data_IF_647817408101
#
_entry.id   IF_647817408101
#
_cell.length_a   1.000
_cell.length_b   1.000
_cell.length_c   1.000
_cell.angle_alpha   90.00
_cell.angle_beta   90.00
_cell.angle_gamma   90.00
#
_symmetry.space_group_name_H-M   'P 1'
#
loop_
_entity.id
_entity.type
_entity.pdbx_description
1 polymer ?
#
# COMPACT_ATOMS: atom_id res chain seq x y z
N UNK A 1 -17.37 9.58 21.35
CA UNK A 1 -16.35 9.21 20.48
C UNK A 1 -16.38 10.09 19.62
N UNK A 2 -15.35 10.88 18.49
CA UNK A 2 -15.44 11.54 17.13
C UNK A 2 -15.60 10.54 16.24
N UNK A 3 -16.38 10.84 15.28
CA UNK A 3 -16.97 10.33 14.15
C UNK A 3 -16.02 9.78 13.41
N UNK A 4 -15.05 10.71 13.16
CA UNK A 4 -13.42 10.57 12.31
C UNK A 4 -12.90 9.24 13.46
N UNK A 5 -12.85 9.38 14.66
CA UNK A 5 -12.57 7.72 15.36
C UNK A 5 -13.14 6.87 14.50
N UNK A 6 -14.19 6.33 14.11
CA UNK A 6 -14.78 5.19 14.14
C UNK A 6 -14.64 5.19 12.24
N UNK A 7 -14.81 5.80 11.90
CA UNK A 7 -14.01 5.82 10.31
C UNK A 7 -12.92 5.47 10.09
N UNK A 8 -11.52 5.54 11.12
CA UNK A 8 -10.30 5.78 10.69
C UNK A 8 -10.23 4.15 11.21
N UNK A 9 -10.96 3.72 11.69
CA UNK A 9 -11.09 2.05 12.67
C UNK A 9 -11.84 1.22 11.56
N UNK A 10 -12.60 1.98 10.78
CA UNK A 10 -13.35 0.95 9.93
C UNK A 10 -12.31 0.76 8.22
N UNK A 11 -11.45 1.89 8.06
CA UNK A 11 -10.49 2.30 6.67
C UNK A 11 -9.21 1.39 7.03
N UNK A 12 -8.81 1.01 8.37
CA UNK A 12 -8.15 0.04 8.96
C UNK A 12 -8.20 -0.99 8.96
N UNK A 13 -9.36 -1.83 9.43
CA UNK A 13 -10.44 -3.04 9.16
C UNK A 13 -10.64 -3.10 7.61
N UNK A 14 -11.17 -2.25 6.55
CA UNK A 14 -11.00 -2.34 5.53
C UNK A 14 -9.89 -3.33 4.45
N UNK A 15 -8.91 -2.27 4.56
CA UNK A 15 -7.39 -2.59 4.17
C UNK A 15 -6.99 -4.10 4.69
N UNK A 16 -7.19 -4.13 5.90
CA UNK A 16 -7.11 -5.99 6.57
C UNK A 16 -7.80 -7.13 6.33
N UNK A 17 -9.00 -7.01 5.73
CA UNK A 17 -10.02 -7.48 5.86
C UNK A 17 -10.12 -8.39 4.27
N UNK A 18 -10.09 -7.03 3.71
CA UNK A 18 -10.75 -7.01 2.28
C UNK A 18 -9.28 -6.95 1.12
N UNK A 19 -8.80 -5.72 1.54
CA UNK A 19 -8.28 -5.51 0.49
C UNK A 19 -6.75 -6.04 0.85
N UNK A 20 -5.97 -6.09 1.86
CA UNK A 20 -4.68 -7.25 1.80
C UNK A 20 -5.02 -8.36 1.63
N UNK A 21 -5.87 -9.44 1.68
CA UNK A 21 -6.12 -10.42 1.58
C UNK A 21 -6.46 -11.03 0.29
N UNK A 22 -7.24 -9.74 -0.51
CA UNK A 22 -7.68 -9.81 -2.40
C UNK A 22 -6.11 -9.77 -2.83
N UNK A 23 -5.18 -9.22 -2.12
CA UNK A 23 -3.89 -8.72 -3.08
C UNK A 23 -2.77 -10.18 -2.86
N UNK A 24 -2.90 -10.89 -1.50
CA UNK A 24 -2.47 -11.92 -1.32
C UNK A 24 -2.82 -13.09 -2.36
N UNK A 25 -4.57 -13.36 -3.13
CA UNK A 25 -4.95 -14.64 -3.74
C UNK A 25 -4.29 -13.80 -4.62
N UNK A 26 -3.88 -12.80 -5.22
CA UNK A 26 -3.65 -12.09 -6.61
C UNK A 26 -2.42 -12.84 -6.92
N UNK A 27 -1.50 -12.17 -5.83
CA UNK A 27 0.02 -12.27 -5.68
C UNK A 27 0.32 -14.18 -5.78
N UNK A 28 -0.13 -15.06 -4.95
CA UNK A 28 -0.71 -16.28 -5.13
C UNK A 28 -1.04 -16.97 -6.27
N UNK A 29 -1.82 -16.18 -7.52
CA UNK A 29 -2.42 -16.69 -8.38
C UNK A 29 -1.32 -16.45 -9.43
N UNK A 30 -0.59 -15.55 -9.62
CA UNK A 30 0.33 -15.17 -10.43
C UNK A 30 1.56 -15.46 -10.12
N UNK A 31 1.40 -16.70 -8.92
CA UNK A 31 3.35 -17.21 -8.87
C UNK A 31 2.80 -18.99 -9.63
N UNK A 32 1.35 -19.59 -9.49
CA UNK A 32 1.25 -20.88 -9.35
C UNK A 32 0.38 -21.04 -10.88
N UNK A 33 -0.27 -20.26 -11.74
CA UNK A 33 -0.79 -20.54 -12.55
C UNK A 33 0.12 -21.06 -13.83
N UNK A 34 -0.77 -22.15 -14.18
CA UNK A 34 -0.70 -23.44 -14.90
C UNK A 34 0.43 -22.94 -16.35
N UNK A 35 -0.12 -21.96 -16.54
CA UNK A 35 0.65 -21.41 -18.09
C UNK A 35 2.04 -21.19 -17.64
N UNK A 36 2.24 -20.15 -16.58
CA UNK A 36 3.58 -19.58 -15.72
C UNK A 36 4.12 -21.44 -15.59
N UNK A 37 3.51 -22.25 -15.16
CA UNK A 37 4.12 -23.94 -14.66
C UNK A 37 3.99 -24.25 -15.77
N UNK A 38 4.16 -24.25 -17.50
CA UNK A 38 4.43 -24.97 -17.91
C UNK A 38 5.69 -24.45 -18.89
N UNK A 39 5.94 -23.49 -18.34
CA UNK A 39 7.15 -22.92 -18.96
C UNK A 39 8.86 -22.87 -18.82
N UNK A 40 9.48 -23.44 -19.23
CA UNK A 40 10.94 -23.93 -19.04
C UNK A 40 11.37 -22.86 -18.16
N UNK A 41 11.83 -23.52 -16.81
CA UNK A 41 12.69 -22.76 -15.40
C UNK A 41 13.43 -21.26 -16.30
N UNK A 42 14.20 -21.61 -17.17
CA UNK A 42 15.17 -20.24 -17.66
C UNK A 42 14.19 -19.02 -18.08
N UNK A 43 12.96 -18.94 -18.66
CA UNK A 43 12.12 -18.37 -18.38
C UNK A 43 10.94 -17.62 -17.56
N UNK A 44 10.54 -18.84 -16.79
CA UNK A 44 9.68 -18.41 -15.82
C UNK A 44 10.67 -17.62 -14.12
N UNK A 45 11.48 -18.13 -14.17
CA UNK A 45 12.55 -17.53 -13.27
C UNK A 45 12.38 -16.37 -12.96
N UNK A 46 12.85 -15.42 -13.91
CA UNK A 46 12.81 -14.37 -13.75
C UNK A 46 11.86 -13.30 -13.28
N UNK A 47 10.66 -13.55 -13.50
CA UNK A 47 9.36 -13.46 -13.28
C UNK A 47 8.96 -13.91 -11.86
N UNK A 48 9.08 -14.78 -11.49
CA UNK A 48 8.46 -15.57 -10.26
C UNK A 48 9.50 -15.31 -9.28
N UNK A 49 10.68 -14.73 -9.39
CA UNK A 49 11.93 -13.65 -8.46
C UNK A 49 11.42 -12.72 -8.36
N UNK A 50 10.95 -11.64 -9.61
CA UNK A 50 10.29 -10.42 -9.27
C UNK A 50 8.73 -10.29 -8.56
N UNK A 51 8.14 -11.38 -8.43
CA UNK A 51 6.44 -11.85 -7.89
C UNK A 51 6.86 -12.05 -6.33
N UNK A 52 8.19 -12.75 -6.87
CA UNK A 52 8.59 -13.55 -5.20
C UNK A 52 8.86 -12.04 -3.90
N UNK A 53 9.58 -11.29 -4.67
CA UNK A 53 9.93 -9.66 -4.18
C UNK A 53 8.82 -8.73 -3.59
N UNK A 54 7.90 -8.53 -4.75
CA UNK A 54 6.76 -8.22 -4.25
C UNK A 54 6.41 -8.61 -3.51
N UNK A 55 5.89 -9.79 -3.62
CA UNK A 55 5.31 -10.18 -2.22
C UNK A 55 6.14 -10.60 -0.61
N UNK A 56 7.15 -10.43 -0.76
CA UNK A 56 8.11 -10.36 0.25
C UNK A 56 8.10 -8.68 0.59
N UNK A 57 7.91 -7.60 0.18
CA UNK A 57 7.86 -6.39 0.18
C UNK A 57 6.36 -5.62 0.69
N UNK A 58 5.37 -6.68 0.04
CA UNK A 58 3.84 -6.58 0.26
C UNK A 58 3.64 -7.14 1.84
N UNK A 59 4.33 -8.55 2.03
CA UNK A 59 3.87 -8.88 3.72
C UNK A 59 4.64 -7.84 4.63
N UNK A 60 6.32 -7.21 4.24
CA UNK A 60 6.87 -6.73 5.35
C UNK A 60 5.64 -5.54 5.14
N UNK A 61 5.33 -4.45 4.44
CA UNK A 61 4.34 -3.54 4.74
C UNK A 61 2.96 -3.80 5.75
N UNK A 62 2.25 -4.94 5.06
CA UNK A 62 0.84 -5.27 6.38
C UNK A 62 1.73 -5.77 7.25
N UNK A 63 2.88 -6.26 7.74
CA UNK A 63 3.43 -6.20 9.11
C UNK A 63 3.92 -5.19 10.12
N UNK A 64 4.33 -4.13 9.10
CA UNK A 64 4.88 -3.42 9.28
C UNK A 64 3.05 -1.77 9.73
N UNK A 65 2.43 -2.01 8.98
CA UNK A 65 1.27 -1.25 9.00
C UNK A 65 0.50 -1.76 10.44
N UNK A 66 0.17 -3.02 10.34
CA UNK A 66 -0.53 -3.67 11.52
C UNK A 66 -0.35 -3.61 12.84
N UNK A 67 1.27 -3.90 13.08
CA UNK A 67 1.94 -3.66 14.07
C UNK A 67 2.17 -2.31 14.80
N UNK A 68 2.45 -1.41 13.86
CA UNK A 68 3.17 -0.40 14.26
C UNK A 68 2.28 1.34 13.77
N UNK A 69 1.95 1.20 12.32
CA UNK A 69 1.53 2.17 12.15
C UNK A 69 0.29 2.55 12.69
N UNK A 70 -1.12 1.56 12.04
CA UNK A 70 -2.28 1.63 12.54
C UNK A 70 -2.62 1.75 14.27
N UNK A 71 -1.84 1.08 15.09
CA UNK A 71 -1.78 1.46 16.47
C UNK A 71 -1.43 2.54 16.69
N UNK A 72 -0.27 3.48 16.19
CA UNK A 72 0.37 4.56 16.19
C UNK A 72 -0.63 5.54 15.53
N UNK A 73 -0.90 5.54 14.99
CA UNK A 73 -2.37 6.48 13.88
C UNK A 73 -3.29 6.64 14.70
N UNK A 74 -3.86 5.05 15.27
CA UNK A 74 -5.51 5.27 16.46
C UNK A 74 -4.93 6.08 17.64
N UNK A 75 -3.45 5.77 18.14
CA UNK A 75 -3.21 6.36 19.33
C UNK A 75 -3.36 7.84 19.31
N UNK A 76 -2.71 8.09 18.20
CA UNK A 76 -2.43 9.45 18.24
C UNK A 76 -3.98 10.19 18.10
N UNK A 77 -4.94 9.72 17.41
CA UNK A 77 -6.08 10.15 16.65
C UNK A 77 -6.76 10.09 18.29
N UNK A 78 -6.73 9.37 18.95
CA UNK A 78 -7.83 9.12 20.47
C UNK A 78 -6.91 9.52 21.22
N UNK A 79 -5.52 10.58 21.20
CA UNK A 79 -5.05 10.89 22.25
C UNK A 79 -5.75 12.06 23.56
N UNK A 80 -5.83 12.11 24.08
CA UNK A 80 -6.24 12.97 25.57
C UNK A 80 -5.69 14.05 25.27
N UNK A 81 -6.37 15.33 25.93
CA UNK A 81 -5.60 16.33 26.38
C UNK A 81 -4.47 15.98 27.13
N UNK A 82 -3.47 16.84 27.09
CA UNK A 82 -1.90 16.36 27.79
C UNK A 82 -1.47 14.91 27.71
N UNK A 83 -1.96 14.00 26.93
CA UNK A 83 -1.51 12.76 27.05
C UNK A 83 0.27 13.12 26.20
N UNK A 84 1.14 12.48 27.04
CA UNK A 84 2.64 12.33 26.45
C UNK A 84 2.99 11.27 25.89
N UNK A 85 4.02 11.22 25.27
CA UNK A 85 4.84 10.05 24.64
C UNK A 85 3.77 9.70 23.15
N UNK A 86 3.30 10.82 22.10
CA UNK A 86 2.82 10.35 21.18
C UNK A 86 3.95 10.12 19.86
N UNK A 87 3.89 8.83 19.45
CA UNK A 87 4.33 8.47 17.96
C UNK A 87 4.26 9.17 17.51
N UNK A 88 5.74 9.69 16.29
CA UNK A 88 5.74 10.48 15.59
C UNK A 88 5.38 9.51 14.09
N UNK A 89 4.11 10.17 13.38
CA UNK A 89 3.30 9.54 12.53
C UNK A 89 4.32 9.92 11.28
N UNK A 90 5.33 11.29 11.38
CA UNK A 90 5.92 11.32 9.90
C UNK A 90 6.81 10.52 9.34
N UNK A 91 7.58 9.70 10.54
CA UNK A 91 8.33 8.67 10.07
C UNK A 91 7.97 7.66 10.32
N UNK A 92 7.27 7.43 10.96
CA UNK A 92 5.98 5.90 10.61
C UNK A 92 5.31 6.38 9.05
N UNK A 93 4.81 7.06 8.74
CA UNK A 93 4.32 7.18 6.75
C UNK A 93 5.70 7.33 6.15
N UNK A 94 6.84 7.55 6.18
CA UNK A 94 7.94 7.52 5.78
C UNK A 94 8.41 6.64 5.64
N UNK A 95 8.57 5.39 6.21
CA UNK A 95 8.71 4.25 6.24
C UNK A 95 7.51 3.23 5.50
N UNK A 96 6.48 3.81 5.44
CA UNK A 96 5.59 2.93 4.23
C UNK A 96 5.75 3.09 3.23
N UNK A 97 6.07 4.56 2.97
CA UNK A 97 6.53 5.12 1.71
C UNK A 97 7.26 4.31 1.07
N UNK A 98 8.79 4.07 1.66
CA UNK A 98 9.98 3.45 1.49
C UNK A 98 9.19 2.04 0.77
N UNK A 99 8.50 1.24 1.49
CA UNK A 99 8.17 -0.02 1.19
C UNK A 99 6.76 0.26 -0.03
N UNK A 100 6.26 1.24 -0.43
CA UNK A 100 5.40 1.24 -1.40
C UNK A 100 6.26 1.66 -2.83
N UNK A 101 7.39 2.39 -2.51
CA UNK A 101 8.10 2.42 -3.98
C UNK A 101 8.66 1.45 -4.48
N UNK A 102 9.60 0.57 -3.40
CA UNK A 102 10.20 -0.96 -3.56
C UNK A 102 9.38 -1.71 -4.63
N UNK A 103 7.47 -1.95 -3.91
CA UNK A 103 6.92 -2.76 -4.70
C UNK A 103 6.46 -2.32 -6.16
N UNK A 104 6.74 -0.65 -6.18
CA UNK A 104 6.30 0.02 -7.27
C UNK A 104 7.48 -0.69 -8.05
N UNK A 105 9.07 -0.55 -7.64
CA UNK A 105 9.76 -0.99 -8.78
C UNK A 105 10.03 -2.35 -8.95
N UNK A 106 9.43 -3.42 -8.28
CA UNK A 106 8.69 -4.69 -8.99
C UNK A 106 7.80 -4.87 -9.36
N UNK A 107 6.85 -3.94 -9.76
CA UNK A 107 5.30 -4.48 -10.42
C UNK A 107 6.26 -3.24 -11.82
N UNK A 108 6.90 -2.69 -11.81
CA UNK A 108 7.45 -1.94 -13.33
C UNK A 108 8.71 -3.19 -13.95
N UNK A 109 9.41 -3.59 -13.10
CA UNK A 109 9.68 -5.57 -13.41
C UNK A 109 9.21 -5.94 -14.20
N UNK A 110 7.53 -6.30 -13.32
CA UNK A 110 7.02 -7.49 -13.70
C UNK A 110 5.71 -7.39 -15.14
N UNK A 111 6.04 -6.01 -15.24
CA UNK A 111 5.25 -5.24 -16.57
C UNK A 111 6.26 -5.37 -17.32
N UNK A 112 7.50 -5.19 -17.29
CA UNK A 112 8.77 -4.91 -18.56
C UNK A 112 8.70 -5.81 -19.09
N UNK A 113 8.66 -7.49 -17.86
CA UNK A 113 8.94 -9.18 -18.08
C UNK A 113 7.50 -9.16 -19.29
N UNK A 114 6.66 -8.76 -18.85
CA UNK A 114 5.76 -9.37 -19.63
C UNK A 114 4.64 -8.69 -21.15
N UNK A 115 5.99 -7.49 -21.39
CA UNK A 115 5.89 -7.55 -22.84
C UNK A 115 6.66 -8.18 -23.65
N UNK A 116 7.32 -8.97 -23.17
CA UNK A 116 7.82 -10.04 -24.05
C UNK A 116 7.00 -11.05 -24.88
N UNK A 117 7.50 -11.65 -26.29
CA UNK A 117 6.78 -12.33 -27.14
C UNK A 117 6.15 -14.01 -26.03
N UNK A 118 6.81 -13.98 -25.37
CA UNK A 118 6.10 -15.12 -24.31
C UNK A 118 5.13 -15.36 -23.73
N UNK A 119 4.92 -13.83 -23.47
CA UNK A 119 3.66 -13.45 -22.88
C UNK A 119 2.68 -12.99 -23.62
N UNK A 120 2.52 -12.95 -24.84
CA UNK A 120 1.85 -12.16 -25.72
C UNK A 120 0.25 -12.78 -25.86
N UNK A 121 0.41 -13.71 -25.60
CA UNK A 121 -0.83 -14.39 -25.75
C UNK A 121 -1.43 -15.49 -24.31
N UNK A 122 -0.41 -15.50 -23.18
CA UNK A 122 -0.43 -15.72 -21.85
C UNK A 122 -0.30 -14.42 -20.96
N UNK A 123 0.10 -14.70 -19.64
CA UNK A 123 0.23 -13.88 -18.50
C UNK A 123 -0.89 -13.41 -17.70
N UNK A 124 -2.38 -13.65 -17.91
CA UNK A 124 -3.03 -12.76 -17.67
C UNK A 124 -3.36 -12.54 -15.89
N UNK A 125 -2.45 -13.47 -15.30
CA UNK A 125 -2.69 -13.95 -14.11
C UNK A 125 -1.88 -12.81 -13.23
N UNK A 126 -1.18 -12.30 -13.92
CA UNK A 126 0.74 -11.83 -13.71
C UNK A 126 0.24 -10.08 -14.28
N UNK A 127 -0.57 -10.31 -15.66
CA UNK A 127 -1.14 -8.89 -16.05
C UNK A 127 -1.91 -8.13 -14.95
N UNK A 128 -3.21 -9.09 -14.28
CA UNK A 128 -4.10 -8.69 -13.27
C UNK A 128 -3.50 -8.14 -12.46
N UNK A 129 -2.49 -9.12 -11.80
CA UNK A 129 -1.64 -8.78 -10.68
C UNK A 129 -1.00 -7.18 -10.54
N UNK A 130 -0.52 -6.53 -11.41
CA UNK A 130 0.30 -5.82 -12.09
C UNK A 130 -1.14 -4.84 -11.98
N UNK A 131 -2.14 -4.47 -12.79
CA UNK A 131 -3.48 -3.92 -12.52
C UNK A 131 -4.22 -3.51 -11.39
N UNK A 132 -3.96 -4.95 -10.25
CA UNK A 132 -4.91 -4.41 -9.36
C UNK A 132 -3.86 -3.74 -7.95
N UNK A 133 -2.54 -3.54 -8.24
CA UNK A 133 -1.55 -3.11 -7.93
C UNK A 133 -1.73 -2.07 -8.28
N UNK A 134 -1.36 -1.51 -9.50
CA UNK A 134 -1.92 -0.44 -9.56
C UNK A 134 -3.31 0.63 -9.95
N UNK A 135 -3.94 0.21 -9.75
CA UNK A 135 -5.53 0.67 -9.54
C UNK A 135 -5.79 0.17 -8.33
N UNK A 136 -6.39 -1.04 -8.34
CA UNK A 136 -6.66 -0.89 -6.95
C UNK A 136 -6.04 -0.72 -5.59
N UNK A 137 -4.90 -1.52 -5.45
CA UNK A 137 -4.03 -0.98 -3.87
C UNK A 137 -4.04 0.58 -3.89
N UNK A 138 -3.32 1.05 -5.39
CA UNK A 138 -2.91 2.23 -5.25
C UNK A 138 -3.90 3.93 -4.69
N UNK A 139 -5.45 2.87 -5.57
CA UNK A 139 -6.80 3.76 -5.06
C UNK A 139 -6.56 3.59 -3.37
N UNK A 140 -6.92 2.51 -2.87
CA UNK A 140 -6.84 2.43 -1.42
C UNK A 140 -6.14 3.08 -0.42
N UNK A 141 -4.46 3.17 -0.74
CA UNK A 141 -3.39 3.81 -0.28
C UNK A 141 -3.57 5.44 -0.56
N UNK A 142 -4.26 5.76 -1.31
CA UNK A 142 -4.43 6.98 -1.81
C UNK A 142 -5.61 7.70 -0.57
N UNK A 143 -6.62 7.05 -0.72
CA UNK A 143 -7.91 7.09 0.40
C UNK A 143 -7.27 7.16 1.53
N UNK A 144 -6.66 6.52 2.15
CA UNK A 144 -5.99 6.18 3.77
C UNK A 144 -4.84 7.39 4.02
N UNK A 145 -3.96 7.60 2.96
CA UNK A 145 -3.08 8.81 2.92
C UNK A 145 -4.32 10.12 3.44
N UNK A 146 -4.90 10.44 2.63
CA UNK A 146 -5.84 11.38 2.54
C UNK A 146 -6.67 11.61 3.54
N UNK A 147 -6.92 10.74 4.29
CA UNK A 147 -7.60 10.46 5.60
C UNK A 147 -6.60 10.68 6.63
N UNK A 148 -5.73 10.10 6.70
CA UNK A 148 -4.95 10.72 8.14
C UNK A 148 -4.49 12.31 7.51
N UNK A 149 -3.95 12.78 6.73
CA UNK A 149 -4.14 14.21 6.27
C UNK A 149 -5.04 15.12 6.87
N UNK A 150 -5.97 14.74 6.32
CA UNK A 150 -7.34 15.45 6.82
C UNK A 150 -7.56 15.40 8.15
N UNK A 151 -7.18 14.09 8.86
CA UNK A 151 -7.36 14.25 10.26
C UNK A 151 -6.53 15.03 11.08
N UNK A 152 -5.06 15.15 10.28
CA UNK A 152 -4.23 16.21 11.01
C UNK A 152 -4.35 17.36 10.37
N UNK A 153 -4.28 17.95 9.84
CA UNK A 153 -4.41 19.18 9.21
C UNK A 153 -6.54 19.85 9.67
N UNK A 154 -7.06 19.23 10.15
CA UNK A 154 -8.92 19.68 9.50
C UNK A 154 -9.50 19.37 11.15
N UNK A 155 -9.09 18.18 11.59
CA UNK A 155 -9.82 17.98 12.93
C UNK A 155 -9.60 19.30 14.17
N UNK A 156 -10.61 19.65 14.51
CA UNK A 156 -10.17 20.87 15.61
C UNK A 156 -10.06 19.62 17.18
N UNK A 157 -10.62 18.55 17.28
CA UNK A 157 -9.50 17.91 17.57
C UNK A 157 -8.32 17.60 18.57
N UNK A 158 -7.63 17.93 17.05
CA UNK A 158 -6.59 17.68 16.86
C UNK A 158 -5.21 18.69 17.22
N UNK A 159 -4.38 19.00 17.82
CA UNK A 159 -3.82 20.22 18.43
C UNK A 159 -2.32 20.00 17.54
N UNK A 160 -2.17 20.76 16.29
CA UNK A 160 -0.87 20.76 15.40
C UNK A 160 0.17 21.00 16.45
N UNK A 161 -0.11 21.78 17.39
CA UNK A 161 1.03 22.16 18.49
C UNK A 161 1.85 20.99 19.29
N UNK A 162 1.55 19.26 18.95
CA UNK A 162 2.03 18.54 19.86
C UNK A 162 3.22 17.54 18.65
N UNK A 163 2.42 17.71 17.21
CA UNK A 163 3.19 16.80 16.35
C UNK A 163 4.13 16.99 15.27
N UNK A 164 4.45 18.41 15.08
CA UNK A 164 5.33 18.77 14.15
C UNK A 164 6.48 19.83 15.11
N UNK A 165 7.51 19.38 14.24
CA UNK A 165 8.47 20.44 14.21
C UNK A 165 8.38 21.15 12.98
N UNK A 166 7.98 22.20 13.55
CA UNK A 166 7.47 23.64 12.54
C UNK A 166 7.26 23.58 10.73
N UNK A 167 7.27 22.08 10.35
CA UNK A 167 7.35 21.62 8.64
C UNK A 167 5.75 21.39 8.55
N UNK A 168 4.77 21.71 7.78
CA UNK A 168 3.63 21.15 6.97
C UNK A 168 4.09 19.91 6.31
N UNK A 169 3.55 18.89 6.59
CA UNK A 169 4.22 17.38 5.79
C UNK A 169 2.64 17.48 4.29
N UNK A 170 3.27 17.42 3.63
CA UNK A 170 2.46 17.16 2.85
C UNK A 170 2.48 15.69 2.28
N UNK A 171 1.54 14.57 2.47
CA UNK A 171 1.19 13.56 2.32
C UNK A 171 1.12 13.03 1.13
N UNK A 172 1.52 13.94 0.12
CA UNK A 172 1.26 13.20 -1.62
C UNK A 172 0.90 11.51 -1.91
N UNK A 173 -0.48 11.46 -1.91
CA UNK A 173 -0.21 10.16 -2.60
C UNK A 173 0.58 9.41 -3.42
N UNK A 174 1.15 8.08 -3.27
CA UNK A 174 2.98 8.20 -4.34
C UNK A 174 2.33 7.33 -5.22
N UNK A 175 0.90 6.60 -5.23
CA UNK A 175 -0.01 5.82 -6.77
C UNK A 175 -0.79 7.28 -6.73
N UNK A 176 -0.33 8.00 -7.92
CA UNK A 176 -1.57 9.01 -8.26
C UNK A 176 -1.99 7.93 -9.95
N UNK A 177 -3.40 8.06 -10.01
CA UNK A 177 -3.68 7.71 -10.84
C UNK A 177 -3.10 8.36 -12.04
N UNK A 178 -2.62 8.06 -13.42
CA UNK A 178 -2.21 8.61 -14.13
C UNK A 178 -2.91 9.43 -15.23
N UNK A 179 -3.07 10.85 -15.08
CA UNK A 179 -3.83 12.10 -14.95
C UNK A 179 -4.53 11.61 -16.55
N UNK A 180 -3.67 10.92 -17.59
CA UNK A 180 -3.70 10.61 -18.54
C UNK A 180 -4.58 9.33 -19.32
N UNK A 181 -5.02 8.41 -18.19
CA UNK A 181 -5.95 7.19 -18.41
C UNK A 181 -7.32 8.03 -18.53
N UNK A 182 -8.05 7.12 -19.69
CA UNK A 182 -9.32 7.49 -19.88
C UNK A 182 -10.05 6.33 -19.01
N UNK A 183 -11.20 7.32 -18.29
CA UNK A 183 -12.53 6.15 -17.19
C UNK A 183 -13.39 4.85 -17.76
#
# INVERSE_FOLDING_TARGET
MCQHADHTQERIQHLQDNVYPCLLIKLNNASNCAYLQALPDAEKSPLLEAIAALRQEFQSLITYEAKLVFPAVMKVFEAKKGEKGLPNLADLIQLTRSKEQKMKAHLQRIEGLLQSQIWANGGYKQKALVETFQHEFSTEKTLWNSMVEDRLTNCRCFRKEFYFNDKPMTIQPFFQPDPNQPA
#
